data_IF_223076750391
#
_entry.id   IF_223076750391
#
_cell.length_a   1.000
_cell.length_b   1.000
_cell.length_c   1.000
_cell.angle_alpha   90.00
_cell.angle_beta   90.00
_cell.angle_gamma   90.00
#
_symmetry.space_group_name_H-M   'P 1'
#
loop_
_entity.id
_entity.type
_entity.pdbx_description
1 polymer ?
#
# COMPACT_ATOMS: atom_id res chain seq x y z
N UNK A 1 15.23 5.73 10.85
CA UNK A 1 15.25 6.41 9.32
C UNK A 1 13.52 6.08 9.32
N UNK A 2 13.74 7.43 8.39
CA UNK A 2 12.21 7.62 7.74
C UNK A 2 12.05 6.80 6.38
N UNK A 3 10.95 6.61 6.36
CA UNK A 3 10.65 5.88 4.87
C UNK A 3 9.20 6.26 5.13
N UNK A 4 8.57 6.12 3.33
CA UNK A 4 7.26 6.74 3.04
C UNK A 4 6.32 5.38 2.66
N UNK A 5 4.77 5.33 2.71
CA UNK A 5 4.63 4.51 2.19
C UNK A 5 3.09 4.94 1.43
N UNK A 6 2.37 4.39 0.92
CA UNK A 6 1.33 4.86 0.16
C UNK A 6 0.20 4.02 0.51
N UNK A 7 -0.87 4.12 1.00
CA UNK A 7 -1.98 4.03 1.65
C UNK A 7 -3.68 4.30 0.95
N UNK A 8 -4.44 3.43 1.15
CA UNK A 8 -5.82 3.61 0.15
C UNK A 8 -6.78 2.72 1.48
N UNK A 9 -7.72 3.41 1.49
CA UNK A 9 -8.52 2.91 2.43
C UNK A 9 -9.81 1.74 1.41
N UNK A 10 -9.66 0.65 1.86
CA UNK A 10 -10.54 -0.77 0.93
C UNK A 10 -12.13 0.05 1.32
N UNK A 11 -12.60 -0.32 0.50
CA UNK A 11 -14.57 -0.07 1.30
C UNK A 11 -15.15 -1.32 0.60
N UNK A 12 -14.66 -2.49 0.05
CA UNK A 12 -15.22 -3.66 -0.78
C UNK A 12 -14.37 -4.45 -0.60
N UNK A 13 -14.99 -5.89 0.07
CA UNK A 13 -15.28 -6.77 0.07
C UNK A 13 -14.60 -7.63 -1.70
N UNK A 14 -13.67 -8.67 -1.54
CA UNK A 14 -13.18 -9.29 -2.79
C UNK A 14 -14.35 -10.01 -4.07
N UNK A 15 -15.60 -9.99 -3.56
CA UNK A 15 -16.53 -10.28 -4.32
C UNK A 15 -17.59 -9.44 -4.62
N UNK A 16 -16.71 -7.87 -4.26
CA UNK A 16 -17.14 -6.53 -5.06
C UNK A 16 -18.58 -5.82 -4.35
N UNK A 17 -19.09 -6.60 -2.57
CA UNK A 17 -19.79 -5.93 -1.67
C UNK A 17 -18.72 -5.12 -0.68
N UNK A 18 -19.79 -3.68 -0.98
CA UNK A 18 -19.51 -2.99 0.48
C UNK A 18 -19.52 -3.09 1.84
N UNK A 19 -18.29 -2.49 2.00
CA UNK A 19 -18.16 -2.98 3.82
C UNK A 19 -18.78 -1.93 4.63
N UNK A 20 -19.52 -2.59 5.92
CA UNK A 20 -19.29 -1.75 6.59
C UNK A 20 -18.26 -0.90 7.18
N UNK A 21 -18.39 0.87 7.53
CA UNK A 21 -17.27 1.48 7.62
C UNK A 21 -16.40 0.69 9.04
N UNK A 22 -16.79 0.11 9.77
CA UNK A 22 -16.07 -0.49 10.63
C UNK A 22 -15.43 -1.68 10.24
N UNK A 23 -15.81 -1.98 9.40
CA UNK A 23 -15.03 -3.19 8.34
C UNK A 23 -14.02 -2.54 7.75
N UNK A 24 -14.00 -1.37 7.22
CA UNK A 24 -13.30 -0.83 6.16
C UNK A 24 -11.82 -0.92 6.72
N UNK A 25 -10.56 -1.50 5.96
CA UNK A 25 -9.31 -1.26 6.41
C UNK A 25 -8.45 -0.25 5.53
N UNK A 26 -7.22 -0.17 5.64
CA UNK A 26 -6.18 0.13 5.13
C UNK A 26 -5.44 -0.67 4.35
N UNK A 27 -5.46 -0.43 3.19
CA UNK A 27 -4.03 -1.73 2.45
C UNK A 27 -2.92 -0.11 1.81
N UNK A 28 -1.93 -1.26 1.74
CA UNK A 28 -0.51 -0.18 1.19
C UNK A 28 -0.71 -0.97 -0.54
N UNK A 29 0.14 0.27 -0.64
CA UNK A 29 0.76 -0.03 -2.18
C UNK A 29 2.10 -0.88 -2.01
N UNK A 30 2.08 -1.67 -3.26
CA UNK A 30 2.74 -3.13 -3.02
C UNK A 30 2.99 -3.65 -4.27
N UNK A 31 4.01 -4.58 -4.29
CA UNK A 31 4.10 -5.28 -5.68
C UNK A 31 3.51 -6.93 -5.03
N UNK A 32 2.74 -7.40 -6.20
CA UNK A 32 2.60 -8.85 -5.85
C UNK A 32 3.23 -9.89 -6.91
N UNK A 33 3.92 -10.57 -5.82
CA UNK A 33 4.84 -11.63 -6.94
C UNK A 33 4.59 -12.66 -6.94
N UNK A 34 3.17 -13.02 -6.77
CA UNK A 34 2.37 -14.00 -6.80
C UNK A 34 2.06 -14.95 -8.41
N UNK A 35 2.76 -14.00 -8.91
CA UNK A 35 2.63 -14.04 -10.49
C UNK A 35 3.29 -15.36 -11.10
N UNK A 36 4.28 -15.54 -10.29
CA UNK A 36 5.52 -16.52 -10.57
C UNK A 36 6.65 -16.42 -10.76
N UNK A 37 7.84 -17.30 -10.87
CA UNK A 37 8.56 -17.00 -10.39
C UNK A 37 9.39 -15.48 -11.74
N UNK A 38 8.94 -15.74 -12.88
CA UNK A 38 10.00 -15.11 -13.95
C UNK A 38 8.76 -13.41 -14.30
N UNK A 39 8.01 -13.28 -13.07
CA UNK A 39 7.46 -12.09 -13.39
C UNK A 39 7.93 -11.11 -11.98
N UNK A 40 8.16 -10.18 -12.57
CA UNK A 40 8.46 -8.72 -11.79
C UNK A 40 7.34 -8.41 -11.22
N UNK A 41 6.18 -9.00 -10.82
CA UNK A 41 5.65 -8.64 -9.95
C UNK A 41 4.19 -7.39 -10.63
N UNK A 42 3.33 -7.23 -9.87
CA UNK A 42 2.19 -6.30 -10.51
C UNK A 42 2.55 -5.41 -9.03
N UNK A 43 2.21 -3.80 -9.66
CA UNK A 43 1.70 -3.14 -8.41
C UNK A 43 0.07 -3.24 -8.09
N UNK A 44 0.31 -3.37 -6.93
CA UNK A 44 -1.02 -3.20 -6.14
C UNK A 44 -1.41 -2.63 -4.71
N UNK A 45 -2.58 -3.04 -4.43
CA UNK A 45 -3.06 -2.39 -2.80
C UNK A 45 -2.84 -3.70 -2.22
N UNK A 46 -2.45 -3.85 -1.15
CA UNK A 46 -2.71 -5.02 -0.17
C UNK A 46 -2.00 -4.44 1.55
N UNK A 47 -2.08 -5.89 1.82
CA UNK A 47 -1.60 -5.64 3.77
C UNK A 47 -0.22 -4.84 3.86
N UNK A 48 0.17 -4.66 5.29
CA UNK A 48 0.99 -3.71 5.40
C UNK A 48 2.19 -3.92 5.68
N UNK A 49 1.91 -5.72 5.99
CA UNK A 49 3.57 -6.69 5.52
C UNK A 49 4.32 -6.30 5.08
N UNK A 50 3.95 -6.07 3.47
CA UNK A 50 4.43 -5.85 2.26
C UNK A 50 4.60 -4.49 1.83
N UNK A 51 4.20 -3.79 2.38
CA UNK A 51 4.04 -2.21 1.77
C UNK A 51 5.10 -1.78 1.03
N UNK A 52 5.27 -0.96 -0.34
CA UNK A 52 6.25 -0.75 -0.70
C UNK A 52 6.70 0.47 -0.40
N UNK A 53 8.23 0.59 -0.16
CA UNK A 53 8.67 1.79 1.34
C UNK A 53 9.25 2.69 0.39
N UNK A 54 9.27 3.97 0.21
CA UNK A 54 9.98 4.85 -0.32
C UNK A 54 10.58 6.26 0.43
N UNK A 55 12.10 6.22 -0.31
CA UNK A 55 13.20 6.80 0.67
C UNK A 55 12.39 8.50 0.76
N UNK A 56 11.46 9.01 0.47
CA UNK A 56 11.02 10.15 -0.05
C UNK A 56 9.51 10.28 -0.49
N UNK A 57 9.00 11.68 -0.12
CA UNK A 57 7.51 11.60 -0.71
C UNK A 57 7.58 11.98 -2.24
N UNK A 58 8.74 12.11 -2.79
CA UNK A 58 8.75 12.63 -4.36
C UNK A 58 8.81 11.25 -4.82
N UNK A 59 9.59 10.37 -4.27
CA UNK A 59 9.68 9.01 -5.21
C UNK A 59 8.39 8.30 -5.12
N UNK A 60 7.68 8.42 -3.64
CA UNK A 60 6.31 7.58 -3.77
C UNK A 60 5.08 8.32 -4.65
N UNK A 61 5.42 9.44 -5.02
CA UNK A 61 4.29 10.16 -5.93
C UNK A 61 4.74 10.04 -7.43
N UNK A 62 6.12 9.94 -7.72
CA UNK A 62 6.29 9.32 -9.10
C UNK A 62 5.72 8.21 -8.93
N UNK A 63 6.19 7.35 -8.60
CA UNK A 63 5.65 5.35 -8.25
C UNK A 63 4.53 5.44 -8.34
N UNK A 64 3.38 6.18 -7.69
CA UNK A 64 2.10 6.62 -8.03
C UNK A 64 1.65 6.88 -9.10
N UNK A 65 2.27 8.43 -9.53
CA UNK A 65 1.95 8.63 -11.13
C UNK A 65 2.33 7.65 -12.15
N UNK A 66 2.98 6.91 -12.07
CA UNK A 66 3.72 5.71 -13.23
C UNK A 66 2.42 4.55 -13.00
N UNK A 67 2.32 4.12 -12.01
CA UNK A 67 1.13 2.88 -11.94
C UNK A 67 0.13 2.96 -11.78
N UNK A 68 -0.51 4.59 -11.41
CA UNK A 68 -1.95 4.66 -10.86
C UNK A 68 -2.94 4.31 -11.89
N UNK A 69 -2.55 4.45 -13.41
CA UNK A 69 -3.01 3.51 -14.18
C UNK A 69 -3.80 2.12 -14.20
N UNK A 70 -2.73 1.40 -13.70
CA UNK A 70 -3.44 0.09 -13.46
C UNK A 70 -3.95 -0.07 -11.91
N UNK A 71 -4.07 1.12 -11.22
CA UNK A 71 -4.32 0.57 -9.99
C UNK A 71 -5.65 1.04 -9.59
N UNK A 72 -6.63 1.97 -10.21
CA UNK A 72 -7.78 3.08 -9.75
C UNK A 72 -8.70 1.50 -10.20
N UNK A 73 -9.51 1.17 -9.02
CA UNK A 73 -10.72 0.29 -8.92
C UNK A 73 -11.78 0.97 -8.25
N UNK A 74 -12.66 0.49 -8.38
CA UNK A 74 -13.94 0.71 -7.46
C UNK A 74 -13.88 -0.26 -5.95
N UNK A 75 -13.31 -0.51 -5.85
CA UNK A 75 -12.86 -1.12 -4.40
C UNK A 75 -12.52 -0.33 -3.30
N UNK A 76 -11.87 0.88 -3.98
CA UNK A 76 -10.64 1.75 -2.75
C UNK A 76 -11.50 3.52 -2.86
N UNK A 77 -11.44 4.02 -1.79
CA UNK A 77 -12.31 5.30 -1.66
C UNK A 77 -10.67 5.79 -1.91
N UNK A 78 -10.68 6.43 -3.08
CA UNK A 78 -9.44 6.93 -3.41
C UNK A 78 -9.13 8.42 -3.02
N UNK A 79 -10.16 9.15 -2.25
CA UNK A 79 -10.12 10.17 -1.81
C UNK A 79 -9.45 10.06 -0.19
N UNK A 80 -9.04 8.55 0.25
CA UNK A 80 -8.20 8.42 1.36
C UNK A 80 -6.79 8.23 1.39
N UNK A 81 -6.82 8.15 -0.23
CA UNK A 81 -5.36 7.84 -0.74
C UNK A 81 -4.07 9.06 -0.11
N UNK A 82 -3.19 8.59 0.58
CA UNK A 82 -2.19 9.28 1.05
C UNK A 82 -0.39 8.53 1.66
N UNK A 83 0.03 9.41 1.44
CA UNK A 83 1.74 9.03 1.54
C UNK A 83 1.50 9.07 3.10
N UNK A 84 2.18 7.98 3.82
CA UNK A 84 1.93 8.41 5.15
C UNK A 84 3.91 8.10 5.57
N UNK A 85 4.20 8.64 6.49
CA UNK A 85 5.82 8.62 6.73
C UNK A 85 5.43 7.36 7.83
N UNK A 86 6.75 6.30 7.66
CA UNK A 86 6.89 5.41 8.66
C UNK A 86 8.14 5.41 9.27
N UNK A 87 8.36 5.77 10.66
CA UNK A 87 9.38 5.50 10.96
C UNK A 87 10.07 4.29 11.83
N UNK A 88 10.78 3.66 11.54
CA UNK A 88 11.34 2.68 12.13
C UNK A 88 12.09 2.75 13.26
N UNK A 89 11.53 2.33 14.04
CA UNK A 89 12.15 2.23 15.77
C UNK A 89 12.92 1.50 16.05
N UNK A 90 14.16 1.66 16.81
CA UNK A 90 14.59 1.03 17.16
C UNK A 90 14.90 -0.18 18.44
N UNK A 91 13.10 -0.53 18.17
CA UNK A 91 13.67 -1.03 19.99
C UNK A 91 13.70 -2.24 19.74
N UNK A 92 13.99 -2.82 18.69
CA UNK A 92 14.52 -4.11 18.77
C UNK A 92 16.18 -4.04 19.14
N UNK A 93 16.23 -3.18 19.48
CA UNK A 93 17.87 -3.17 19.69
C UNK A 93 18.23 -3.22 21.26
N UNK A 94 16.88 -3.41 22.36
CA UNK A 94 16.54 -3.52 23.10
C UNK A 94 17.02 -4.85 24.04
N UNK A 95 16.67 -5.60 23.34
CA UNK A 95 16.47 -6.83 23.82
C UNK A 95 18.02 -7.50 24.20
N UNK A 96 18.77 -7.18 25.18
CA UNK A 96 19.36 -7.65 25.45
C UNK A 96 19.40 -8.37 26.60
#
# INVERSE_FOLDING_TARGET
MKTYVISVKRTKNYIGNHLAEENQYWEYAQYDDHAGSFSTGYPCFGGETYAETFNSIEKAREWFYEESQYLKDDAHDWTTLAIRERVYETKEKLVI
#
